data_IF_784601101897
#
_entry.id   IF_784601101897
#
_cell.length_a   1.000
_cell.length_b   1.000
_cell.length_c   1.000
_cell.angle_alpha   90.00
_cell.angle_beta   90.00
_cell.angle_gamma   90.00
#
_symmetry.space_group_name_H-M   'P 1'
#
loop_
_entity.id
_entity.type
_entity.pdbx_description
1 polymer ?
#
# COMPACT_ATOMS: atom_id res chain seq x y z
N UNK A 1 17.99 25.11 48.11
CA UNK A 1 17.71 24.33 46.85
C UNK A 1 18.95 23.54 46.71
N UNK A 2 18.69 22.30 46.93
CA UNK A 2 19.93 21.18 47.49
C UNK A 2 19.69 20.51 45.92
N UNK A 3 21.12 20.01 45.89
CA UNK A 3 21.75 19.38 44.40
C UNK A 3 20.79 18.16 43.40
N UNK A 4 20.14 17.72 44.70
CA UNK A 4 19.47 16.47 44.16
C UNK A 4 17.92 17.08 43.13
N UNK A 5 17.45 18.26 43.52
CA UNK A 5 16.11 18.81 42.79
C UNK A 5 17.18 19.13 40.87
N UNK A 6 17.93 19.26 41.19
CA UNK A 6 18.95 19.66 39.99
C UNK A 6 19.50 18.40 39.25
N UNK A 7 19.50 17.30 39.86
CA UNK A 7 19.52 16.11 39.56
C UNK A 7 18.48 15.00 38.47
N UNK A 8 17.30 15.30 39.28
CA UNK A 8 15.81 15.34 39.13
C UNK A 8 15.85 15.86 37.67
N UNK A 9 15.41 17.28 37.58
CA UNK A 9 15.42 18.19 36.48
C UNK A 9 16.03 17.29 35.32
N UNK A 10 17.14 17.27 35.28
CA UNK A 10 18.24 16.79 34.13
C UNK A 10 17.87 15.51 33.60
N UNK A 11 17.14 14.69 35.16
CA UNK A 11 17.32 13.16 33.80
C UNK A 11 16.00 12.87 33.33
N UNK A 12 14.72 14.38 34.36
CA UNK A 12 13.71 14.26 33.65
C UNK A 12 13.85 14.79 32.09
N UNK A 13 14.27 15.96 31.85
CA UNK A 13 15.19 16.48 30.74
C UNK A 13 15.11 15.79 29.68
N UNK A 14 16.44 14.62 30.30
CA UNK A 14 17.03 13.75 29.43
C UNK A 14 16.36 12.63 28.74
N UNK A 15 15.45 12.49 29.99
CA UNK A 15 13.95 11.25 29.23
C UNK A 15 12.76 12.04 28.41
N UNK A 16 12.76 13.42 28.72
CA UNK A 16 12.06 14.21 27.58
C UNK A 16 12.73 13.91 26.30
N UNK A 17 13.87 14.42 26.36
CA UNK A 17 14.54 14.53 24.60
C UNK A 17 14.79 13.65 24.38
N UNK A 18 15.35 12.17 25.08
CA UNK A 18 14.98 10.52 24.41
C UNK A 18 13.92 10.57 23.83
N UNK A 19 13.00 10.75 24.50
CA UNK A 19 11.64 10.52 23.90
C UNK A 19 11.14 10.98 22.78
N UNK A 20 11.39 12.30 22.94
CA UNK A 20 11.24 13.47 22.01
C UNK A 20 12.53 12.85 20.34
N UNK A 21 13.54 12.52 20.70
CA UNK A 21 14.45 11.76 19.79
C UNK A 21 13.65 10.75 19.44
N UNK A 22 13.17 10.20 19.83
CA UNK A 22 12.52 8.29 19.52
C UNK A 22 11.37 9.13 18.87
N UNK A 23 10.55 9.99 19.44
CA UNK A 23 9.17 10.87 18.12
C UNK A 23 10.22 10.98 17.03
N UNK A 24 10.72 11.95 16.75
CA UNK A 24 11.27 12.93 16.22
C UNK A 24 11.77 12.11 14.86
N UNK A 25 12.53 10.51 14.88
CA UNK A 25 13.71 9.94 14.67
C UNK A 25 13.01 9.36 13.18
N UNK A 26 12.02 9.27 13.34
CA UNK A 26 11.17 8.77 11.83
C UNK A 26 10.69 9.69 11.20
N UNK A 27 10.34 10.87 11.40
CA UNK A 27 9.54 11.95 10.80
C UNK A 27 10.72 12.56 10.02
N UNK A 28 11.84 12.71 10.33
CA UNK A 28 12.86 13.61 9.79
C UNK A 28 13.20 13.00 8.65
N UNK A 29 13.96 11.58 8.45
CA UNK A 29 14.22 11.06 7.27
C UNK A 29 13.01 10.90 6.08
N UNK A 30 11.65 11.13 6.47
CA UNK A 30 10.42 11.02 5.76
C UNK A 30 10.37 12.69 5.01
N UNK A 31 10.83 13.80 5.88
CA UNK A 31 10.24 15.30 5.55
C UNK A 31 11.69 15.69 4.97
N UNK A 32 12.64 15.08 5.22
CA UNK A 32 14.29 15.55 4.01
C UNK A 32 13.86 14.22 2.81
N UNK A 33 13.41 12.90 3.12
CA UNK A 33 12.65 12.47 1.14
C UNK A 33 11.47 13.57 0.49
N UNK A 34 10.71 14.02 1.07
CA UNK A 34 10.08 14.93 0.68
C UNK A 34 10.77 15.80 0.03
N UNK A 35 11.36 16.53 0.76
CA UNK A 35 12.06 18.02 0.59
C UNK A 35 13.16 18.25 -0.40
N UNK A 36 13.89 16.86 -0.26
CA UNK A 36 14.63 16.06 -1.52
C UNK A 36 14.23 16.05 -2.65
N UNK A 37 12.98 15.19 -2.61
CA UNK A 37 12.40 14.79 -4.15
C UNK A 37 11.66 16.56 -5.10
N UNK A 38 11.31 16.87 -3.64
CA UNK A 38 10.88 18.22 -4.74
C UNK A 38 11.60 19.27 -4.73
N UNK A 39 13.11 19.37 -4.40
CA UNK A 39 14.18 20.33 -4.84
C UNK A 39 14.49 19.14 -6.07
N UNK A 40 14.97 18.14 -6.37
CA UNK A 40 14.93 17.29 -7.60
C UNK A 40 14.15 17.65 -8.61
N UNK A 41 13.06 17.45 -8.39
CA UNK A 41 11.72 18.45 -9.39
C UNK A 41 12.18 19.19 -9.97
N UNK A 42 12.05 20.60 -8.88
CA UNK A 42 12.39 22.05 -9.35
C UNK A 42 13.57 22.13 -10.12
N UNK A 43 14.80 21.25 -9.74
CA UNK A 43 16.17 21.82 -10.14
C UNK A 43 15.87 20.83 -11.83
N UNK A 44 15.00 19.72 -11.99
CA UNK A 44 14.82 19.06 -13.15
C UNK A 44 14.02 19.87 -14.32
N UNK A 45 13.32 20.70 -13.84
CA UNK A 45 12.66 21.96 -14.56
C UNK A 45 12.91 23.55 -14.73
N UNK A 46 14.05 23.24 -14.07
CA UNK A 46 14.82 24.69 -14.27
C UNK A 46 15.53 24.10 -15.33
N UNK A 47 16.48 22.92 -15.16
CA UNK A 47 17.20 22.61 -17.01
C UNK A 47 16.95 22.03 -18.07
N UNK A 48 15.70 22.23 -17.58
CA UNK A 48 14.33 22.09 -18.99
C UNK A 48 14.25 23.52 -20.00
N UNK A 49 14.31 24.37 -19.12
CA UNK A 49 14.24 25.85 -18.88
C UNK A 49 12.35 26.18 -18.82
N UNK A 50 11.49 25.10 -18.05
CA UNK A 50 10.34 25.27 -17.59
C UNK A 50 10.03 26.25 -16.27
N UNK A 51 9.04 27.22 -16.06
CA UNK A 51 8.96 27.94 -14.90
C UNK A 51 8.43 27.20 -13.77
N UNK A 52 9.18 26.78 -12.90
CA UNK A 52 9.23 25.87 -11.77
C UNK A 52 8.50 26.58 -10.56
N UNK A 53 8.34 27.48 -10.36
CA UNK A 53 7.66 28.12 -9.09
C UNK A 53 6.23 28.19 -9.47
N UNK A 54 5.94 28.49 -10.65
CA UNK A 54 4.36 28.22 -11.32
C UNK A 54 4.11 26.55 -11.39
N UNK A 55 5.12 25.48 -11.70
CA UNK A 55 4.88 24.25 -11.38
C UNK A 55 4.68 24.50 -10.10
N UNK A 56 5.08 24.35 -9.17
CA UNK A 56 5.32 24.51 -7.88
C UNK A 56 3.63 24.97 -6.86
N UNK A 57 3.31 25.99 -7.79
CA UNK A 57 1.86 26.56 -7.18
C UNK A 57 0.93 25.71 -7.76
N UNK A 58 0.98 24.98 -8.99
CA UNK A 58 0.27 24.09 -9.77
C UNK A 58 0.01 22.78 -9.14
N UNK A 59 0.83 22.62 -7.97
CA UNK A 59 1.10 21.25 -7.17
C UNK A 59 0.05 21.40 -6.59
N UNK A 60 0.60 22.56 -5.48
CA UNK A 60 -0.48 23.14 -4.48
C UNK A 60 -1.84 23.33 -4.62
N UNK A 61 -1.92 24.02 -5.45
CA UNK A 61 -3.00 24.03 -5.74
C UNK A 61 -4.16 23.23 -6.46
N UNK A 62 -3.79 22.13 -7.23
CA UNK A 62 -4.43 21.15 -7.58
C UNK A 62 -4.28 20.36 -6.48
N UNK A 63 -3.69 20.28 -5.50
CA UNK A 63 -4.27 19.37 -4.22
C UNK A 63 -4.70 19.85 -3.28
N UNK A 64 -4.51 21.35 -3.07
CA UNK A 64 -5.62 22.13 -1.42
C UNK A 64 -6.18 23.55 -2.18
N UNK A 65 -6.02 23.74 -3.48
CA UNK A 65 -6.62 24.81 -3.77
C UNK A 65 -8.35 25.62 -3.62
N UNK A 66 -9.22 24.07 -3.48
CA UNK A 66 -10.39 24.10 -3.56
C UNK A 66 -10.92 22.88 -2.41
N UNK A 67 -12.24 23.15 -2.33
CA UNK A 67 -12.55 21.55 -1.58
C UNK A 67 -12.51 20.73 -2.48
N UNK A 68 -12.96 20.71 -3.42
CA UNK A 68 -13.01 19.72 -4.83
C UNK A 68 -11.53 19.07 -5.12
N UNK A 69 -10.58 20.26 -5.11
CA UNK A 69 -9.05 19.23 -5.39
C UNK A 69 -8.68 18.67 -4.16
N UNK A 70 -8.99 18.94 -2.93
CA UNK A 70 -8.44 18.38 -1.72
C UNK A 70 -9.35 17.24 -1.69
N UNK A 71 -10.86 16.64 -2.16
CA UNK A 71 -11.62 15.57 -2.31
C UNK A 71 -11.11 14.48 -3.15
N UNK A 72 -10.42 15.47 -4.24
CA UNK A 72 -9.76 14.77 -5.44
C UNK A 72 -8.85 13.94 -4.77
N UNK A 73 -7.52 14.45 -4.30
CA UNK A 73 -6.60 13.98 -3.58
C UNK A 73 -7.27 13.22 -2.82
N UNK A 74 -7.98 13.26 -1.91
CA UNK A 74 -8.22 12.26 -0.81
C UNK A 74 -8.55 11.09 -1.64
N UNK A 75 -9.36 10.83 -2.83
CA UNK A 75 -10.21 9.96 -3.29
C UNK A 75 -8.78 9.52 -3.99
N UNK A 76 -7.62 10.00 -4.19
CA UNK A 76 -6.69 9.37 -5.02
C UNK A 76 -5.26 8.73 -3.88
N UNK A 77 -5.57 9.27 -3.04
CA UNK A 77 -5.19 8.92 -1.71
C UNK A 77 -5.39 7.37 -1.42
N UNK A 78 -6.70 7.07 -1.39
CA UNK A 78 -7.13 5.59 -0.69
C UNK A 78 -6.78 4.18 -1.03
N UNK A 79 -6.38 4.38 -2.42
CA UNK A 79 -5.69 2.57 -3.20
C UNK A 79 -4.38 2.95 -2.59
N UNK A 80 -3.57 4.26 -2.52
CA UNK A 80 -2.48 4.74 -2.48
C UNK A 80 -1.41 4.26 -1.04
N UNK A 81 -2.45 4.09 -0.19
CA UNK A 81 -2.29 3.46 1.21
C UNK A 81 -2.31 2.32 1.71
N UNK A 82 -3.56 1.86 0.89
CA UNK A 82 -3.32 0.12 0.84
C UNK A 82 -1.85 -0.26 -0.15
N UNK A 83 -2.18 0.24 -1.06
CA UNK A 83 -0.56 -0.25 -1.88
C UNK A 83 0.53 -0.24 -1.35
N UNK A 84 0.81 0.91 -0.85
CA UNK A 84 1.89 1.08 -0.02
C UNK A 84 1.83 0.28 1.33
N UNK A 85 0.99 -0.19 1.64
CA UNK A 85 1.15 -1.52 2.55
C UNK A 85 1.97 -3.01 1.62
N UNK A 86 1.56 -3.22 0.50
CA UNK A 86 2.11 -4.05 -0.19
C UNK A 86 3.70 -4.04 -0.31
N UNK A 87 4.44 -2.52 -0.06
CA UNK A 87 5.71 -2.45 0.10
C UNK A 87 6.39 -2.54 1.81
N UNK A 88 5.79 -1.78 2.25
CA UNK A 88 5.43 -1.90 3.96
C UNK A 88 5.41 -3.12 4.86
N UNK A 89 5.32 -4.12 4.17
CA UNK A 89 4.66 -5.53 4.84
C UNK A 89 5.93 -6.47 4.85
N UNK A 90 6.13 -6.08 3.06
CA UNK A 90 7.43 -7.23 3.08
C UNK A 90 8.34 -6.42 3.39
N UNK A 91 8.71 -5.18 3.29
CA UNK A 91 10.28 -4.38 3.97
C UNK A 91 10.32 -4.98 5.29
N UNK A 92 9.09 -5.58 6.56
CA UNK A 92 10.17 -5.92 7.42
C UNK A 92 10.53 -7.22 7.82
N UNK A 93 10.69 -7.73 6.78
CA UNK A 93 11.35 -9.22 6.08
C UNK A 93 12.46 -8.71 5.77
N UNK A 94 12.80 -7.62 5.41
CA UNK A 94 13.82 -7.45 4.64
C UNK A 94 14.02 -7.64 3.16
N UNK A 95 12.78 -7.55 2.69
CA UNK A 95 12.36 -7.50 0.89
C UNK A 95 11.99 -6.44 0.77
N UNK A 96 12.30 -6.12 -0.75
CA UNK A 96 12.09 -4.78 -1.79
C UNK A 96 11.03 -5.17 -2.78
N UNK A 97 9.32 -5.29 -2.25
CA UNK A 97 8.85 -5.83 -3.29
C UNK A 97 8.32 -4.24 -4.00
N UNK A 98 7.70 -3.94 -5.18
CA UNK A 98 7.55 -2.87 -6.12
C UNK A 98 6.46 -2.97 -6.77
N UNK A 99 6.00 -4.79 -7.60
CA UNK A 99 5.20 -4.95 -7.99
C UNK A 99 3.75 -5.08 -7.59
N UNK A 100 3.83 -3.98 -6.48
CA UNK A 100 2.14 -3.97 -5.69
C UNK A 100 1.12 -3.28 -7.00
N UNK A 101 1.22 -2.81 -8.01
CA UNK A 101 0.48 -2.50 -9.27
C UNK A 101 0.03 -4.17 -9.67
N UNK A 102 0.54 -4.81 -9.68
CA UNK A 102 0.03 -6.13 -10.27
C UNK A 102 -0.98 -6.52 -9.61
N UNK A 103 -0.57 -6.57 -7.97
CA UNK A 103 -1.85 -7.27 -7.03
C UNK A 103 -3.04 -6.24 -7.34
N UNK A 104 -3.27 -4.82 -7.02
CA UNK A 104 -4.08 -4.07 -7.63
C UNK A 104 -5.08 -4.82 -8.40
N UNK A 105 -4.21 -4.38 -9.71
CA UNK A 105 -5.01 -5.35 -11.13
C UNK A 105 -5.60 -6.28 -11.25
N UNK A 106 -4.96 -7.61 -10.64
CA UNK A 106 -5.70 -8.80 -10.46
C UNK A 106 -7.14 -8.52 -9.61
N UNK A 107 -6.55 -8.23 -7.99
CA UNK A 107 -7.42 -7.66 -6.80
C UNK A 107 -8.79 -7.28 -7.65
N UNK A 108 -8.69 -5.76 -8.35
CA UNK A 108 -9.62 -5.42 -8.99
C UNK A 108 -10.66 -6.40 -10.47
N UNK A 109 -9.36 -6.65 -11.11
CA UNK A 109 -10.48 -7.89 -11.98
C UNK A 109 -11.19 -9.05 -11.46
N UNK A 110 -10.68 -9.17 -9.92
CA UNK A 110 -11.22 -10.83 -9.60
C UNK A 110 -12.51 -10.03 -8.83
N UNK A 111 -12.64 -8.82 -8.21
CA UNK A 111 -14.03 -8.02 -7.94
C UNK A 111 -14.85 -8.06 -8.33
N UNK A 112 -14.20 -7.35 -9.81
CA UNK A 112 -15.49 -7.05 -10.75
C UNK A 112 -16.25 -8.32 -11.30
N UNK A 113 -15.60 -9.51 -11.28
CA UNK A 113 -15.59 -10.32 -12.24
C UNK A 113 -16.64 -11.17 -11.39
N UNK A 114 -16.54 -11.56 -9.71
CA UNK A 114 -17.08 -11.96 -9.15
C UNK A 114 -18.53 -12.35 -8.85
N UNK A 115 -19.30 -10.85 -9.41
CA UNK A 115 -20.61 -10.85 -9.32
C UNK A 115 -21.35 -11.39 -10.77
N UNK A 116 -20.45 -11.81 -11.81
CA UNK A 116 -21.44 -12.49 -12.48
C UNK A 116 -21.13 -13.90 -13.00
N UNK A 117 -20.65 -14.20 -11.87
CA UNK A 117 -20.40 -15.58 -11.11
C UNK A 117 -21.21 -16.25 -10.49
N UNK A 118 -21.92 -15.20 -9.34
CA UNK A 118 -22.33 -15.79 -8.55
C UNK A 118 -24.31 -15.30 -8.64
N UNK A 119 -25.17 -15.46 -7.82
CA UNK A 119 -26.22 -15.36 -8.59
C UNK A 119 -26.68 -13.67 -7.86
N UNK A 120 -27.53 -12.73 -7.91
CA UNK A 120 -27.99 -11.93 -7.25
C UNK A 120 -28.00 -11.93 -5.92
N UNK A 121 -26.99 -11.60 -5.25
CA UNK A 121 -26.59 -11.60 -3.64
C UNK A 121 -27.39 -10.09 -3.38
N UNK A 122 -28.06 -10.15 -1.65
CA UNK A 122 -27.82 -8.78 -1.12
C UNK A 122 -26.45 -8.12 -1.14
N UNK A 123 -25.99 -6.80 -1.17
CA UNK A 123 -24.71 -5.99 -0.81
C UNK A 123 -24.17 -6.72 0.02
N UNK A 124 -24.88 -6.72 1.03
CA UNK A 124 -24.24 -6.86 2.35
C UNK A 124 -22.86 -8.70 2.17
N UNK A 125 -23.60 -9.03 1.55
CA UNK A 125 -22.94 -10.16 1.08
C UNK A 125 -21.92 -10.26 -0.02
N UNK A 126 -22.33 -9.77 -1.02
CA UNK A 126 -21.83 -9.65 -2.05
C UNK A 126 -20.27 -8.55 -2.10
N UNK A 127 -20.43 -7.13 -1.41
CA UNK A 127 -19.31 -6.67 -1.02
C UNK A 127 -17.86 -6.97 -0.35
N UNK A 128 -18.21 -7.73 0.73
CA UNK A 128 -17.45 -8.30 1.86
C UNK A 128 -16.68 -9.68 0.83
N UNK A 129 -17.36 -10.18 -0.09
CA UNK A 129 -17.22 -11.50 -0.90
C UNK A 129 -16.00 -10.80 -2.20
N UNK A 130 -16.46 -9.58 -2.74
CA UNK A 130 -15.53 -8.98 -3.70
C UNK A 130 -14.60 -8.25 -2.75
N UNK A 131 -14.49 -7.68 -1.60
CA UNK A 131 -12.96 -7.62 -0.83
C UNK A 131 -12.06 -8.86 -0.61
N UNK A 132 -13.12 -9.68 0.06
CA UNK A 132 -11.91 -11.15 0.05
C UNK A 132 -11.35 -11.73 -0.94
N UNK A 133 -11.88 -11.73 -2.41
CA UNK A 133 -11.55 -12.57 -3.73
C UNK A 133 -10.39 -11.68 -3.74
N UNK A 134 -10.77 -10.38 -4.19
CA UNK A 134 -9.63 -9.49 -4.17
C UNK A 134 -8.61 -9.46 -3.34
N UNK A 135 -8.38 -9.82 -2.16
CA UNK A 135 -7.68 -9.73 -1.28
C UNK A 135 -6.62 -11.08 -1.55
N UNK A 136 -7.77 -12.15 -1.96
CA UNK A 136 -6.90 -13.49 -2.08
C UNK A 136 -6.02 -13.67 -3.27
N UNK A 137 -6.90 -12.53 -4.04
CA UNK A 137 -5.68 -12.76 -5.65
C UNK A 137 -4.58 -11.78 -5.62
N UNK A 138 -4.50 -10.29 -5.10
CA UNK A 138 -3.37 -9.85 -4.90
C UNK A 138 -2.84 -10.31 -4.18
N UNK A 139 -3.09 -11.20 -2.90
CA UNK A 139 -2.01 -11.80 -2.10
C UNK A 139 -1.43 -12.92 -2.22
N UNK A 140 -2.13 -13.66 -3.55
CA UNK A 140 -1.44 -14.74 -4.19
C UNK A 140 -0.41 -14.37 -4.95
N UNK A 141 -0.94 -13.42 -5.60
CA UNK A 141 0.05 -12.83 -6.31
C UNK A 141 1.51 -12.10 -5.71
N UNK A 142 1.70 -11.72 -4.85
CA UNK A 142 2.75 -11.09 -4.46
C UNK A 142 3.22 -12.28 -3.44
N UNK A 143 2.41 -13.03 -2.55
CA UNK A 143 2.93 -14.68 -2.62
C UNK A 143 3.93 -15.06 -2.97
N UNK A 144 3.71 -15.01 -4.53
CA UNK A 144 4.42 -15.29 -5.09
C UNK A 144 5.59 -15.12 -5.41
N UNK A 145 5.92 -13.88 -5.54
CA UNK A 145 7.10 -13.22 -5.33
C UNK A 145 8.21 -13.51 -4.53
N UNK A 146 7.12 -13.58 -2.90
CA UNK A 146 7.98 -13.83 -1.50
C UNK A 146 8.64 -15.66 -2.16
N UNK A 147 7.56 -16.44 -2.36
CA UNK A 147 7.56 -17.94 -3.21
C UNK A 147 9.09 -18.29 -3.67
N UNK A 148 8.94 -17.03 -4.85
CA UNK A 148 10.39 -17.33 -5.63
C UNK A 148 12.04 -16.62 -5.03
N UNK A 149 11.42 -15.67 -4.36
CA UNK A 149 12.74 -15.25 -3.27
C UNK A 149 13.16 -16.64 -2.62
N UNK A 150 12.34 -16.86 -2.05
CA UNK A 150 13.04 -18.28 -0.99
C UNK A 150 13.24 -19.70 -1.64
N UNK A 151 12.48 -20.07 -2.25
CA UNK A 151 12.65 -21.17 -2.91
C UNK A 151 13.61 -21.75 -4.21
N UNK A 152 13.70 -20.46 -4.88
CA UNK A 152 14.18 -20.04 -6.21
C UNK A 152 15.62 -18.79 -6.31
N UNK A 153 16.11 -18.53 -4.80
CA UNK A 153 16.68 -17.07 -5.02
C UNK A 153 16.90 -16.22 -5.96
N UNK A 154 15.22 -16.05 -6.42
CA UNK A 154 15.29 -14.74 -7.68
C UNK A 154 15.37 -13.57 -6.95
N UNK A 155 15.67 -12.58 -7.37
CA UNK A 155 15.72 -11.14 -6.74
C UNK A 155 14.24 -10.51 -6.46
N UNK A 156 13.15 -10.34 -5.55
CA UNK A 156 12.42 -9.83 -5.07
C UNK A 156 12.14 -8.79 -5.63
N UNK A 157 12.85 -7.43 -6.28
CA UNK A 157 12.68 -6.38 -6.73
C UNK A 157 11.97 -6.80 -8.15
N UNK A 158 12.95 -7.57 -8.95
CA UNK A 158 12.79 -7.69 -9.95
C UNK A 158 11.48 -8.84 -10.51
N UNK A 159 11.43 -10.04 -9.29
CA UNK A 159 9.83 -10.72 -9.53
C UNK A 159 9.00 -9.94 -9.68
N UNK A 160 8.75 -9.22 -8.51
CA UNK A 160 7.50 -8.24 -8.43
C UNK A 160 7.44 -7.64 -9.48
N UNK A 161 8.56 -6.77 -10.19
CA UNK A 161 8.19 -6.06 -10.83
C UNK A 161 7.66 -6.77 -12.18
N UNK A 162 8.50 -7.66 -13.03
CA UNK A 162 7.99 -8.79 -14.03
C UNK A 162 6.40 -9.34 -14.00
N UNK A 163 6.39 -9.98 -12.43
CA UNK A 163 4.86 -10.24 -12.38
C UNK A 163 3.94 -9.19 -11.97
N UNK A 164 4.03 -7.88 -12.36
CA UNK A 164 3.14 -6.75 -12.12
C UNK A 164 2.71 -6.73 -13.66
N UNK A 165 3.94 -6.88 -14.13
CA UNK A 165 3.75 -6.47 -16.14
C UNK A 165 2.99 -7.51 -16.59
N UNK A 166 3.46 -8.74 -16.00
CA UNK A 166 2.42 -9.90 -16.31
C UNK A 166 0.97 -9.79 -15.90
N UNK A 167 0.79 -9.22 -15.02
CA UNK A 167 -0.56 -9.60 -13.96
C UNK A 167 -1.28 -7.99 -15.44
N UNK A 168 -0.84 -7.08 -15.45
CA UNK A 168 -1.33 -6.23 -16.65
C UNK A 168 -1.97 -6.79 -17.30
N UNK A 169 -0.73 -7.84 -18.55
CA UNK A 169 -1.40 -7.91 -19.37
C UNK A 169 -2.23 -8.92 -19.13
N UNK A 170 -2.54 -9.79 -18.23
CA UNK A 170 -3.62 -10.50 -18.23
C UNK A 170 -4.88 -9.99 -17.79
N UNK A 171 -4.38 -8.89 -17.19
CA UNK A 171 -6.28 -7.89 -17.03
C UNK A 171 -6.13 -7.57 -18.31
N UNK A 172 -5.25 -6.65 -19.15
CA UNK A 172 -6.01 -6.25 -20.56
C UNK A 172 -6.40 -7.95 -21.26
N UNK A 173 -5.84 -8.90 -21.19
CA UNK A 173 -6.11 -9.87 -22.17
C UNK A 173 -7.45 -10.19 -21.91
N UNK A 174 -7.90 -10.16 -21.02
CA UNK A 174 -9.29 -10.62 -20.66
C UNK A 174 -10.28 -9.56 -20.36
N UNK A 175 -10.02 -8.41 -19.98
CA UNK A 175 -10.75 -7.45 -20.18
C UNK A 175 -11.49 -7.14 -21.64
N UNK A 176 -10.31 -7.13 -22.04
CA UNK A 176 -10.03 -6.86 -23.84
C UNK A 176 -10.87 -7.86 -24.71
N UNK A 177 -10.63 -9.65 -24.65
CA UNK A 177 -11.06 -10.56 -24.74
C UNK A 177 -12.34 -10.88 -24.26
N UNK A 178 -12.31 -12.26 -23.26
CA UNK A 178 -13.34 -12.96 -22.92
C UNK A 178 -14.33 -12.38 -21.89
N UNK A 179 -14.15 -11.47 -21.01
CA UNK A 179 -14.63 -10.73 -20.05
C UNK A 179 -15.30 -9.38 -20.96
N UNK A 180 -15.03 -9.17 -22.59
CA UNK A 180 -15.75 -7.78 -23.25
C UNK A 180 -17.07 -7.53 -22.70
N UNK A 181 -17.86 -6.35 -22.58
CA UNK A 181 -19.10 -6.48 -22.84
C UNK A 181 -18.91 -6.13 -24.15
N UNK A 182 -20.11 -6.90 -25.05
CA UNK A 182 -20.43 -6.38 -26.32
C UNK A 182 -21.35 -5.07 -26.71
N UNK A 183 -22.01 -4.06 -25.21
CA UNK A 183 -22.45 -2.99 -25.14
C UNK A 183 -21.39 -2.16 -25.34
N UNK A 184 -20.15 -2.46 -25.13
CA UNK A 184 -19.16 -1.24 -24.96
C UNK A 184 -17.97 -1.26 -26.36
N UNK A 185 -18.80 -0.54 -27.19
CA UNK A 185 -17.95 -0.48 -28.70
C UNK A 185 -16.81 0.18 -29.01
N UNK A 186 -16.80 1.83 -27.91
CA UNK A 186 -15.28 2.85 -28.27
C UNK A 186 -14.56 2.14 -27.06
N UNK A 187 -14.81 1.63 -26.10
CA UNK A 187 -13.38 1.26 -24.82
C UNK A 187 -13.65 -0.26 -24.26
N UNK A 188 -12.92 -1.17 -24.52
CA UNK A 188 -12.66 -2.29 -23.88
C UNK A 188 -12.76 -2.87 -22.33
N UNK A 189 -13.95 -2.65 -21.75
CA UNK A 189 -14.37 -2.70 -20.28
C UNK A 189 -15.25 -3.84 -20.02
N UNK A 190 -15.35 -4.27 -18.67
CA UNK A 190 -16.17 -5.65 -18.30
C UNK A 190 -17.82 -5.21 -18.47
N UNK A 191 -18.60 -6.32 -18.36
CA UNK A 191 -19.53 -5.52 -18.36
C UNK A 191 -19.65 -4.46 -17.01
N UNK A 192 -20.96 -3.36 -16.81
CA UNK A 192 -21.03 -2.55 -15.58
C UNK A 192 -21.34 -3.24 -14.12
N UNK A 193 -21.26 -3.08 -13.12
CA UNK A 193 -21.28 -3.43 -11.87
C UNK A 193 -22.39 -3.02 -11.20
N UNK A 194 -23.70 -3.88 -11.04
CA UNK A 194 -24.89 -2.91 -10.97
C UNK A 194 -24.59 -1.93 -9.64
N UNK A 195 -25.18 -1.12 -9.54
CA UNK A 195 -24.97 0.28 -8.73
C UNK A 195 -25.12 0.05 -7.22
N UNK A 196 -25.64 -0.70 -6.75
CA UNK A 196 -26.01 -1.41 -5.39
C UNK A 196 -23.92 -2.05 -4.97
N UNK A 197 -23.39 -2.62 -6.33
CA UNK A 197 -22.59 -3.50 -5.56
C UNK A 197 -20.73 -2.07 -5.70
N UNK A 198 -21.31 -0.96 -6.64
CA UNK A 198 -20.45 0.06 -6.36
C UNK A 198 -20.31 0.63 -4.73
N UNK A 199 -19.27 1.59 -4.35
CA UNK A 199 -18.63 1.76 -3.17
C UNK A 199 -19.15 3.31 -2.79
N UNK A 200 -20.03 3.74 -2.18
CA UNK A 200 -20.53 4.84 -2.40
C UNK A 200 -19.51 5.79 -1.48
N UNK A 201 -20.31 6.99 -1.70
CA UNK A 201 -19.11 7.91 -1.34
C UNK A 201 -19.10 8.26 0.22
N UNK A 202 -18.48 8.82 1.20
CA UNK A 202 -19.02 9.23 2.58
C UNK A 202 -19.68 10.46 2.72
N UNK A 203 -20.57 10.26 3.67
CA UNK A 203 -21.81 10.98 4.31
C UNK A 203 -20.94 13.00 4.37
N UNK A 204 -21.45 13.59 2.96
CA UNK A 204 -21.00 14.96 2.85
C UNK A 204 -19.83 15.04 1.75
N UNK A 205 -19.18 14.13 1.78
CA UNK A 205 -17.67 14.08 0.94
C UNK A 205 -17.93 13.34 -0.06
N UNK A 206 -17.29 13.65 -1.43
CA UNK A 206 -17.22 12.99 -2.87
C UNK A 206 -16.26 11.51 -2.73
N UNK A 207 -15.29 11.07 -1.82
CA UNK A 207 -14.52 10.14 -1.52
C UNK A 207 -15.07 9.49 -1.05
N UNK A 208 -14.93 8.13 -1.39
CA UNK A 208 -15.24 6.42 -1.41
C UNK A 208 -14.98 5.94 0.28
N UNK A 209 -15.19 5.39 0.36
CA UNK A 209 -15.37 4.66 1.91
C UNK A 209 -13.81 3.66 1.58
N UNK A 210 -13.09 3.36 0.69
CA UNK A 210 -12.23 2.81 0.53
C UNK A 210 -10.73 3.75 1.11
N UNK A 211 -11.22 4.97 1.56
CA UNK A 211 -10.36 5.62 2.29
C UNK A 211 -10.24 5.81 3.90
N UNK A 212 -11.33 5.28 4.19
CA UNK A 212 -11.53 4.48 5.73
C UNK A 212 -10.67 3.36 5.91
N UNK A 213 -11.08 2.45 4.91
CA UNK A 213 -10.85 1.10 4.79
C UNK A 213 -9.34 0.76 4.77
N UNK A 214 -8.86 1.89 3.74
CA UNK A 214 -7.41 2.06 3.57
C UNK A 214 -6.79 2.59 5.12
N UNK A 215 -6.93 3.59 5.64
CA UNK A 215 -6.92 3.95 6.75
C UNK A 215 -6.85 3.14 8.27
N UNK A 216 -7.94 2.65 8.04
CA UNK A 216 -7.94 0.99 9.11
C UNK A 216 -6.93 0.05 8.99
N UNK A 217 -6.93 -0.28 7.35
CA UNK A 217 -5.82 -1.27 7.45
C UNK A 217 -4.03 -0.91 7.70
N UNK A 218 -4.03 0.78 7.52
CA UNK A 218 -2.68 0.96 7.71
C UNK A 218 -2.38 0.94 9.50
N UNK A 219 -3.43 0.91 10.30
CA UNK A 219 -3.55 1.11 12.07
C UNK A 219 -3.54 -0.76 11.98
N UNK A 220 -4.17 -1.58 11.59
CA UNK A 220 -4.40 -2.74 11.64
C UNK A 220 -3.12 -3.38 11.49
N UNK A 221 -2.19 -2.90 10.26
CA UNK A 221 -0.97 -3.42 10.13
C UNK A 221 0.20 -2.84 11.21
N UNK A 222 0.06 -1.56 11.48
CA UNK A 222 1.01 -0.92 12.58
C UNK A 222 0.59 -1.54 13.97
N UNK A 223 -0.49 -2.22 14.32
CA UNK A 223 -0.68 -2.71 15.56
C UNK A 223 -0.49 -3.96 15.50
N UNK A 224 -0.45 -5.13 14.11
CA UNK A 224 -0.15 -6.32 13.77
C UNK A 224 1.43 -6.49 14.10
N UNK A 225 1.99 -5.32 13.89
CA UNK A 225 3.67 -5.80 13.70
C UNK A 225 4.23 -5.07 15.09
N UNK A 226 3.76 -4.41 15.77
CA UNK A 226 4.28 -3.95 16.72
C UNK A 226 3.40 -4.81 17.92
N UNK A 227 2.49 -5.29 18.11
CA UNK A 227 2.09 -6.17 19.17
C UNK A 227 1.84 -7.37 18.77
N UNK A 228 2.34 -8.05 17.55
CA UNK A 228 2.12 -9.83 17.60
C UNK A 228 3.56 -10.43 17.74
N UNK A 229 3.28 -11.60 17.89
CA UNK A 229 4.70 -12.74 17.54
C UNK A 229 5.00 -12.75 16.43
N UNK A 230 4.06 -12.73 15.30
CA UNK A 230 4.15 -12.60 14.32
C UNK A 230 5.28 -11.49 13.65
N UNK A 231 4.28 -10.16 13.96
CA UNK A 231 5.44 -8.67 13.54
C UNK A 231 6.69 -8.95 14.19
N UNK A 232 6.89 -9.16 15.55
CA UNK A 232 8.32 -9.30 16.15
C UNK A 232 9.23 -10.65 15.47
N UNK A 233 8.84 -11.43 15.17
CA UNK A 233 9.17 -12.73 14.07
C UNK A 233 10.11 -12.67 13.02
N UNK A 234 9.06 -11.57 12.22
CA UNK A 234 9.53 -10.62 10.75
C UNK A 234 10.41 -9.84 11.29
N UNK A 235 10.68 -8.70 11.83
CA UNK A 235 11.38 -7.78 12.19
C UNK A 235 12.93 -8.50 12.68
N UNK A 236 13.09 -9.73 13.54
CA UNK A 236 14.02 -10.26 13.67
C UNK A 236 14.80 -11.01 12.02
N UNK A 237 13.61 -11.74 11.69
CA UNK A 237 13.93 -11.60 9.90
C UNK A 237 14.38 -11.03 9.05
N UNK A 238 14.24 -9.67 9.38
CA UNK A 238 14.60 -8.72 8.33
C UNK A 238 15.67 -7.81 8.97
N UNK A 239 16.10 -8.40 10.13
CA UNK A 239 17.44 -7.54 10.55
C UNK A 239 18.49 -8.47 10.25
N UNK A 240 17.99 -9.90 9.87
CA UNK A 240 19.46 -11.09 9.87
C UNK A 240 19.06 -12.29 10.12
N UNK A 241 18.11 -12.41 8.49
CA UNK A 241 17.58 -13.86 8.08
C UNK A 241 19.10 -14.82 8.58
N UNK A 242 19.86 -14.70 8.40
CA UNK A 242 20.92 -16.33 9.48
C UNK A 242 20.50 -16.22 10.66
N UNK A 243 20.94 -14.93 11.26
CA UNK A 243 20.85 -15.37 12.89
C UNK A 243 18.83 -15.64 13.19
N UNK A 244 18.22 -15.27 12.40
CA UNK A 244 16.95 -15.98 12.81
C UNK A 244 16.69 -17.34 12.51
N UNK A 245 17.11 -17.89 11.36
CA UNK A 245 17.25 -19.46 11.47
C UNK A 245 18.09 -19.98 12.95
N UNK A 246 19.11 -19.53 12.84
CA UNK A 246 20.05 -20.27 13.94
C UNK A 246 18.57 -20.29 15.51
N UNK A 247 18.11 -19.57 15.08
CA UNK A 247 17.15 -19.39 16.66
C UNK A 247 15.69 -20.40 16.93
N UNK A 248 15.84 -20.49 14.98
CA UNK A 248 14.31 -21.69 15.00
C UNK A 248 13.26 -21.00 14.31
N UNK A 249 13.24 -19.90 13.96
CA UNK A 249 12.24 -18.62 13.06
C UNK A 249 11.93 -19.93 11.46
N UNK A 250 10.88 -19.47 11.42
CA UNK A 250 10.23 -20.19 10.02
C UNK A 250 10.47 -19.16 8.72
N UNK A 251 11.71 -18.27 8.80
CA UNK A 251 11.95 -17.16 8.18
C UNK A 251 11.19 -17.31 6.47
N UNK A 252 11.19 -18.41 5.85
CA UNK A 252 10.25 -18.69 4.51
C UNK A 252 9.28 -18.50 4.81
N UNK A 253 8.46 -18.68 5.82
CA UNK A 253 7.24 -19.06 5.76
C UNK A 253 6.69 -17.11 6.10
N UNK A 254 7.81 -16.70 7.09
CA UNK A 254 7.28 -15.51 7.62
C UNK A 254 7.52 -14.54 6.25
N UNK A 255 8.80 -15.16 5.28
CA UNK A 255 8.44 -14.22 4.22
C UNK A 255 7.43 -14.13 3.34
N UNK A 256 6.53 -15.35 2.90
CA UNK A 256 5.69 -15.33 2.22
C UNK A 256 4.53 -14.42 3.08
N UNK A 257 4.36 -14.99 4.14
CA UNK A 257 3.53 -14.34 4.61
C UNK A 257 3.23 -12.74 4.76
N UNK A 258 4.59 -12.23 4.65
CA UNK A 258 4.37 -10.87 4.84
C UNK A 258 4.36 -10.13 3.55
N UNK A 259 4.57 -11.37 2.12
CA UNK A 259 4.34 -11.11 1.10
C UNK A 259 2.66 -11.21 0.63
N UNK A 260 1.96 -12.08 1.31
CA UNK A 260 1.00 -12.19 1.24
C UNK A 260 -0.17 -11.37 1.74
N UNK A 261 -0.18 -10.91 3.31
CA UNK A 261 -0.76 -9.75 3.60
C UNK A 261 -0.56 -8.31 2.70
N UNK A 262 0.77 -8.05 2.41
CA UNK A 262 1.10 -7.12 1.70
C UNK A 262 0.15 -7.15 0.25
N UNK A 263 0.32 -8.40 -0.34
CA UNK A 263 -0.28 -8.61 -1.48
C UNK A 263 -1.96 -8.60 -1.50
N UNK A 264 -2.51 -8.56 -0.22
CA UNK A 264 -3.66 -8.68 0.07
C UNK A 264 -3.85 -7.21 -0.06
N UNK A 265 -3.18 -6.54 0.76
CA UNK A 265 -3.58 -4.84 1.45
C UNK A 265 -3.84 -4.41 -0.38
N UNK A 266 -2.91 -4.65 -1.13
CA UNK A 266 -2.86 -4.11 -2.83
C UNK A 266 -4.22 -4.38 -3.14
N UNK A 267 -4.43 -5.73 -3.27
CA UNK A 267 -5.73 -6.27 -4.01
C UNK A 267 -7.04 -5.62 -3.52
N UNK A 268 -7.17 -5.12 -2.40
CA UNK A 268 -8.32 -4.64 -1.50
C UNK A 268 -8.06 -3.24 -1.95
N UNK A 269 -7.05 -2.66 -2.82
CA UNK A 269 -7.09 -1.01 -3.07
C UNK A 269 -8.01 -0.81 -4.46
#
# INVERSE_FOLDING_TARGET
MTTYDRAENSAFTLRLKARAGIALAPVLPTLCALAGALLLFVLFLLVQGKPATEACLLIFQGAFGSAFAWQNTLQRAAPLLLTALCVALPARVGLIVIGGEGALAMGGLFAAVLPSFLPALSPWIMLPAMAVIAMIAGGLWIALCGALRQWRGVNETISSLLLSYIAVALFKHLVEGPLRDPASLNKPSTVPLPDAYLINPLPGLDVHWGLVWGALACVAAWIFLRHSVIGFAMAIAGGNGRTARLVGLPVNRLVVIACAMGGAAAGLA
#
